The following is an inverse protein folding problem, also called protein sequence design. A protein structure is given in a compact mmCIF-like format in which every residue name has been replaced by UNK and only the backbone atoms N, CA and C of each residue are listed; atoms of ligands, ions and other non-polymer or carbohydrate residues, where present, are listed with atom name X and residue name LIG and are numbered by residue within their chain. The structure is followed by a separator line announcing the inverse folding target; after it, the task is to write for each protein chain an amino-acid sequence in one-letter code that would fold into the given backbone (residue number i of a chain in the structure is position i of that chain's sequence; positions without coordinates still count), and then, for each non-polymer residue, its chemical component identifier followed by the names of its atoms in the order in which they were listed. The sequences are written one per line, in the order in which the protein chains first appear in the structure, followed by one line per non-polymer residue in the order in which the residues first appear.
data_IF_090830409312
#
_entry.id   IF_090830409312
#
_cell.length_a   1.000
_cell.length_b   1.000
_cell.length_c   1.000
_cell.angle_alpha   90.00
_cell.angle_beta   90.00
_cell.angle_gamma   90.00
#
_symmetry.space_group_name_H-M   'P 1'
#
loop_
_entity.id
_entity.type
_entity.pdbx_description
1 polymer ?
#
# COMPACT_ATOMS: atom_id res chain seq x y z
N UNK A 1 3.22 -16.03 2.96
CA UNK A 1 1.96 -15.28 1.89
C UNK A 1 3.14 -15.51 0.44
N UNK A 2 2.04 -16.10 -0.38
CA UNK A 2 2.50 -16.10 -1.98
C UNK A 2 2.38 -14.96 -2.91
N UNK A 3 3.16 -14.44 -3.68
CA UNK A 3 2.86 -12.90 -4.18
C UNK A 3 3.20 -13.17 -5.80
N UNK A 4 2.48 -13.42 -6.54
CA UNK A 4 2.35 -13.31 -8.26
C UNK A 4 2.69 -12.08 -9.18
N UNK A 5 3.61 -12.33 -9.84
CA UNK A 5 3.60 -11.21 -10.57
C UNK A 5 2.26 -11.05 -11.89
N UNK A 6 1.32 -10.70 -11.50
CA UNK A 6 -0.11 -11.27 -12.76
C UNK A 6 0.63 -10.99 -14.10
N UNK A 7 1.37 -9.68 -14.60
CA UNK A 7 1.62 -9.32 -15.82
C UNK A 7 2.86 -10.16 -16.41
N UNK A 8 4.12 -10.26 -15.87
CA UNK A 8 4.94 -11.22 -15.97
C UNK A 8 4.36 -12.99 -16.23
N UNK A 9 3.78 -13.38 -15.59
CA UNK A 9 3.13 -14.59 -15.93
C UNK A 9 1.76 -14.50 -17.57
N UNK A 10 1.64 -13.41 -16.94
CA UNK A 10 0.33 -13.33 -18.50
C UNK A 10 0.86 -12.92 -19.87
N UNK A 11 2.26 -12.21 -19.61
CA UNK A 11 3.39 -11.98 -20.82
C UNK A 11 3.99 -13.47 -21.26
N UNK A 12 4.18 -14.18 -20.27
CA UNK A 12 4.81 -14.92 -20.64
C UNK A 12 3.83 -16.66 -21.04
N UNK A 13 2.84 -16.02 -20.73
CA UNK A 13 1.49 -17.37 -21.16
C UNK A 13 0.84 -16.53 -22.73
N UNK A 14 1.09 -15.71 -22.91
CA UNK A 14 0.54 -14.64 -24.31
C UNK A 14 1.65 -14.64 -25.48
N UNK A 15 2.71 -14.93 -24.98
CA UNK A 15 3.85 -14.89 -25.55
C UNK A 15 4.17 -13.56 -26.37
N UNK A 16 4.10 -12.60 -25.17
CA UNK A 16 4.36 -10.89 -25.32
C UNK A 16 5.57 -10.62 -24.97
N UNK A 17 6.37 -10.01 -25.67
CA UNK A 17 7.67 -9.19 -24.95
C UNK A 17 7.35 -7.85 -23.77
N UNK A 18 6.44 -7.00 -24.36
CA UNK A 18 5.96 -5.74 -23.66
C UNK A 18 4.68 -6.22 -22.94
N UNK A 19 4.85 -5.70 -21.67
CA UNK A 19 3.42 -5.97 -20.95
C UNK A 19 1.89 -5.15 -21.25
N UNK A 20 2.72 -4.06 -22.19
CA UNK A 20 1.66 -2.89 -23.27
C UNK A 20 1.12 -3.82 -24.23
N UNK A 21 1.61 -4.87 -24.97
CA UNK A 21 1.34 -5.82 -25.46
C UNK A 21 -0.11 -6.81 -25.50
N UNK A 22 0.40 -6.81 -24.22
CA UNK A 22 -0.83 -7.91 -22.88
C UNK A 22 -2.25 -7.54 -23.23
N UNK A 23 -3.33 -8.75 -23.62
CA UNK A 23 -4.23 -8.64 -24.10
C UNK A 23 -4.98 -8.81 -22.44
N UNK A 24 -5.59 -7.35 -22.15
CA UNK A 24 -6.25 -7.38 -21.02
C UNK A 24 -7.80 -8.09 -20.98
N UNK A 25 -8.45 -7.84 -21.90
CA UNK A 25 -9.78 -8.69 -22.64
C UNK A 25 -9.86 -8.75 -24.36
N UNK A 26 -10.51 -9.65 -24.49
CA UNK A 26 -11.16 -10.25 -25.80
C UNK A 26 -12.81 -10.07 -25.85
N UNK A 27 -13.22 -9.17 -26.46
CA UNK A 27 -14.33 -8.98 -26.76
C UNK A 27 -15.84 -8.74 -27.73
N UNK A 28 -16.92 -8.77 -27.56
CA UNK A 28 -17.46 -8.03 -28.91
C UNK A 28 -17.10 -6.99 -29.71
N UNK A 29 -16.46 -6.39 -28.57
CA UNK A 29 -16.13 -4.86 -29.52
C UNK A 29 -14.85 -5.13 -29.96
N UNK A 30 -13.71 -5.62 -29.70
CA UNK A 30 -12.73 -5.90 -30.11
C UNK A 30 -11.36 -6.22 -28.80
N UNK A 31 -10.75 -6.42 -29.03
CA UNK A 31 -8.91 -6.19 -28.21
C UNK A 31 -8.65 -5.42 -27.58
N UNK A 32 -8.62 -5.08 -25.98
CA UNK A 32 -8.51 -4.50 -25.62
C UNK A 32 -6.86 -4.72 -24.68
N UNK A 33 -6.12 -4.00 -24.78
CA UNK A 33 -4.73 -4.09 -24.55
C UNK A 33 -4.37 -3.77 -23.42
N UNK A 34 -3.31 -4.06 -22.35
CA UNK A 34 -3.01 -3.39 -21.33
C UNK A 34 -2.82 -2.03 -21.31
N UNK A 35 -1.99 -1.56 -22.54
CA UNK A 35 -1.33 -0.63 -23.02
C UNK A 35 -2.40 0.72 -23.13
N UNK A 36 -3.64 0.29 -23.54
CA UNK A 36 -5.28 0.79 -23.77
C UNK A 36 -5.50 1.43 -22.69
N UNK A 37 -5.41 0.79 -21.74
CA UNK A 37 -5.58 1.23 -20.23
C UNK A 37 -5.05 1.72 -19.04
N UNK A 38 -3.56 1.63 -19.33
CA UNK A 38 -2.93 1.71 -18.28
C UNK A 38 -1.56 2.44 -19.12
N UNK A 39 -1.02 2.61 -20.16
CA UNK A 39 -0.30 2.86 -20.61
C UNK A 39 -0.31 5.32 -20.14
N UNK A 40 -1.55 5.42 -20.33
CA UNK A 40 -1.31 7.19 -20.20
C UNK A 40 -1.48 6.93 -18.62
N UNK A 41 -1.94 6.36 -17.64
CA UNK A 41 -1.93 6.45 -16.54
C UNK A 41 -0.17 6.59 -15.72
N UNK A 42 0.45 4.94 -16.61
CA UNK A 42 1.90 4.64 -16.34
C UNK A 42 2.80 6.39 -16.44
N UNK A 43 2.57 6.56 -17.80
CA UNK A 43 3.17 8.03 -17.96
C UNK A 43 2.39 9.21 -17.09
N UNK A 44 1.64 9.90 -16.86
CA UNK A 44 0.92 10.81 -16.44
C UNK A 44 1.84 10.63 -14.50
N UNK A 45 1.14 9.79 -13.60
CA UNK A 45 1.94 9.39 -12.77
C UNK A 45 2.90 9.13 -12.30
N UNK A 46 4.38 8.81 -13.47
CA UNK A 46 5.28 8.75 -13.40
C UNK A 46 6.01 10.09 -13.49
N UNK A 47 5.25 10.91 -14.27
CA UNK A 47 5.56 12.88 -14.55
C UNK A 47 4.99 13.24 -13.35
N UNK A 48 4.13 13.06 -12.17
CA UNK A 48 3.49 13.49 -11.27
C UNK A 48 4.25 13.03 -9.96
N UNK A 49 4.88 11.77 -9.80
CA UNK A 49 5.95 11.60 -8.98
C UNK A 49 7.31 12.21 -9.21
N UNK A 50 7.48 12.20 -10.25
CA UNK A 50 9.25 11.83 -10.38
C UNK A 50 9.23 14.00 -10.87
N UNK A 51 8.69 14.75 -11.12
CA UNK A 51 8.20 15.66 -11.29
C UNK A 51 7.57 17.25 -10.62
N UNK A 52 6.40 16.79 -10.79
CA UNK A 52 5.35 17.76 -10.34
C UNK A 52 4.73 17.57 -8.64
N UNK A 53 4.89 16.03 -7.89
CA UNK A 53 4.56 16.35 -6.41
C UNK A 53 5.24 16.77 -5.56
N UNK A 54 4.00 18.16 -4.90
CA UNK A 54 4.84 18.94 -4.38
C UNK A 54 5.62 18.48 -3.05
N UNK A 55 6.71 18.88 -2.86
CA UNK A 55 7.42 18.13 -1.80
C UNK A 55 7.59 18.54 -0.10
N UNK A 56 6.51 19.57 -0.40
CA UNK A 56 6.62 20.34 1.44
C UNK A 56 5.30 20.13 1.58
N UNK A 57 4.56 19.86 0.85
CA UNK A 57 2.93 19.35 1.41
C UNK A 57 2.99 17.68 1.80
N UNK A 58 4.12 16.57 1.20
CA UNK A 58 4.63 15.34 1.08
C UNK A 58 5.07 15.58 2.89
N UNK A 59 6.13 16.52 2.65
CA UNK A 59 6.42 16.20 4.44
C UNK A 59 5.35 16.64 5.45
N UNK A 60 4.40 17.52 5.21
CA UNK A 60 3.90 18.24 6.02
C UNK A 60 2.44 17.11 5.86
N UNK A 61 2.42 15.98 5.47
CA UNK A 61 1.36 14.88 4.78
C UNK A 61 1.81 13.45 5.79
N UNK A 62 3.24 13.34 5.55
CA UNK A 62 3.75 12.58 6.42
C UNK A 62 3.50 12.52 8.32
N UNK A 63 4.38 13.96 8.72
CA UNK A 63 3.62 14.41 9.87
C UNK A 63 2.47 13.87 10.75
N UNK A 64 2.17 14.78 9.43
CA UNK A 64 0.29 14.85 10.05
C UNK A 64 -0.45 12.82 10.01
N UNK A 65 0.02 12.39 9.29
CA UNK A 65 -0.56 10.76 9.38
C UNK A 65 0.02 10.15 10.11
N UNK A 66 1.60 10.23 10.85
CA UNK A 66 1.91 9.84 11.73
C UNK A 66 1.36 10.23 13.12
N UNK A 67 1.32 11.56 13.09
CA UNK A 67 0.60 12.20 14.79
C UNK A 67 -0.70 11.45 14.47
N UNK A 68 -1.65 11.72 13.54
CA UNK A 68 -2.92 11.50 13.81
C UNK A 68 -2.86 9.53 13.82
N UNK A 69 -2.32 9.14 13.47
CA UNK A 69 -1.99 7.24 13.43
C UNK A 69 -2.06 7.33 14.93
N UNK A 70 -0.93 8.00 15.91
CA UNK A 70 -0.39 7.92 16.81
C UNK A 70 -1.58 8.03 17.66
N UNK A 71 -2.38 9.47 17.69
CA UNK A 71 -3.98 9.43 18.48
C UNK A 71 -4.60 8.45 18.11
N UNK A 72 -4.77 7.69 17.00
CA UNK A 72 -5.66 6.74 16.83
C UNK A 72 -5.28 5.50 17.65
N UNK A 73 -4.36 5.12 17.98
CA UNK A 73 -3.64 3.52 18.40
C UNK A 73 -4.09 4.38 20.06
N UNK A 74 -4.37 5.33 20.46
CA UNK A 74 -4.37 5.95 21.91
C UNK A 74 -5.43 5.93 22.49
N UNK A 75 -6.65 6.04 21.02
CA UNK A 75 -7.73 5.94 21.42
C UNK A 75 -8.48 4.67 21.54
N UNK A 76 -7.40 3.49 21.04
CA UNK A 76 -7.96 2.07 20.71
C UNK A 76 -8.63 1.82 19.81
N UNK A 77 -8.28 2.67 18.52
CA UNK A 77 -8.64 2.33 16.95
C UNK A 77 -7.67 1.82 15.98
N UNK A 78 -7.16 1.04 16.51
CA UNK A 78 -6.27 0.48 15.62
C UNK A 78 -6.81 -0.02 13.96
N UNK A 79 -7.77 -0.22 13.54
CA UNK A 79 -7.93 0.13 12.63
C UNK A 79 -7.91 1.57 11.68
N UNK A 80 -8.57 2.26 11.89
CA UNK A 80 -8.06 3.74 11.71
C UNK A 80 -6.66 4.17 11.74
N UNK A 81 -6.06 3.56 12.57
CA UNK A 81 -4.38 3.70 13.06
C UNK A 81 -3.79 3.12 11.94
N UNK A 82 -4.07 1.81 11.34
CA UNK A 82 -3.87 0.78 10.31
C UNK A 82 -3.64 2.06 8.90
N UNK A 83 -4.83 2.69 8.68
CA UNK A 83 -4.99 2.89 7.28
C UNK A 83 -4.07 4.20 6.95
N UNK A 84 -3.86 5.24 8.29
CA UNK A 84 -2.78 6.17 8.60
C UNK A 84 -1.26 6.05 8.19
N UNK A 85 -0.87 4.97 8.47
CA UNK A 85 0.41 3.78 7.99
C UNK A 85 0.54 3.85 6.95
N UNK A 86 -0.76 3.07 6.47
CA UNK A 86 -0.42 3.01 4.75
C UNK A 86 -0.50 4.36 4.10
N UNK A 87 -1.08 4.97 4.54
CA UNK A 87 -0.84 6.61 3.78
C UNK A 87 1.09 7.70 3.95
N UNK A 88 1.35 7.41 5.36
CA UNK A 88 2.63 7.84 5.87
C UNK A 88 3.18 6.78 5.10
N UNK A 89 3.54 5.76 5.01
CA UNK A 89 4.52 4.47 3.86
C UNK A 89 3.99 5.08 2.23
N UNK A 90 2.68 5.80 1.70
CA UNK A 90 2.68 5.56 0.49
C UNK A 90 3.13 7.03 0.58
N UNK A 91 3.17 8.38 1.09
CA UNK A 91 3.87 9.67 1.54
C UNK A 91 5.43 9.33 1.02
N UNK A 92 6.08 8.37 2.17
CA UNK A 92 7.43 8.24 1.83
C UNK A 92 8.04 7.89 0.26
N UNK A 93 6.81 7.11 0.09
CA UNK A 93 7.25 6.59 -1.22
C UNK A 93 7.31 8.17 -2.58
N UNK A 94 6.38 8.83 -2.68
CA UNK A 94 6.47 9.62 -3.05
C UNK A 94 7.90 11.07 -3.34
N UNK A 95 8.02 10.69 -1.91
CA UNK A 95 9.45 11.70 -1.57
C UNK A 95 10.37 11.14 -1.69
N UNK A 96 10.74 9.72 -1.69
CA UNK A 96 12.06 9.11 -2.26
C UNK A 96 11.77 8.60 -4.14
N UNK A 97 10.58 8.91 -4.95
CA UNK A 97 10.42 9.24 -5.65
C UNK A 97 10.84 10.38 -6.18
N UNK A 98 10.46 11.16 -5.65
CA UNK A 98 11.00 12.88 -6.21
C UNK A 98 12.63 13.23 -5.40
N UNK A 99 12.94 11.98 -5.10
CA UNK A 99 14.87 12.73 -4.16
C UNK A 99 14.88 13.44 -3.31
N UNK A 100 14.06 13.60 -2.52
CA UNK A 100 13.55 15.01 -1.67
C UNK A 100 14.09 14.06 -0.30
N UNK A 101 14.80 12.90 -0.27
CA UNK A 101 15.24 12.65 1.09
C UNK A 101 16.75 12.24 0.63
N UNK A 102 17.41 12.04 1.21
CA UNK A 102 18.53 11.50 1.54
C UNK A 102 19.01 10.14 1.78
N UNK A 103 19.82 9.45 1.61
CA UNK A 103 20.04 7.67 2.18
C UNK A 103 19.53 7.78 3.89
N UNK A 104 20.24 9.35 4.30
CA UNK A 104 20.17 8.78 6.11
C UNK A 104 18.70 9.08 6.43
N UNK A 105 18.40 9.93 5.96
CA UNK A 105 16.97 10.45 6.09
C UNK A 105 15.67 9.10 5.51
N UNK A 106 16.16 9.01 4.59
CA UNK A 106 15.65 7.41 3.95
C UNK A 106 15.04 6.16 5.02
N UNK A 107 15.97 6.15 6.06
CA UNK A 107 16.39 5.18 7.13
C UNK A 107 15.77 5.73 8.08
N UNK A 108 15.75 7.01 8.61
CA UNK A 108 14.77 7.39 9.62
C UNK A 108 13.42 7.63 9.34
N UNK A 109 12.86 7.69 7.97
CA UNK A 109 11.62 7.47 7.42
C UNK A 109 10.93 6.17 7.31
N UNK A 110 11.77 4.88 7.36
CA UNK A 110 11.47 3.74 7.37
C UNK A 110 11.30 2.89 8.44
N UNK A 111 12.07 3.57 9.82
CA UNK A 111 11.95 3.05 11.35
C UNK A 111 10.83 3.91 11.86
N UNK A 112 10.67 5.31 11.22
CA UNK A 112 9.37 5.95 11.71
C UNK A 112 8.15 4.94 11.33
N UNK A 113 8.19 5.06 10.32
CA UNK A 113 6.64 3.71 9.61
C UNK A 113 6.80 2.55 10.22
N UNK A 114 7.90 1.65 10.27
CA UNK A 114 8.28 0.39 11.14
C UNK A 114 7.48 0.66 12.26
N UNK A 115 8.06 1.94 13.24
CA UNK A 115 7.42 2.16 14.67
C UNK A 115 5.85 1.90 14.88
N UNK A 116 5.02 3.08 13.72
CA UNK A 116 4.27 2.93 13.68
C UNK A 116 3.17 1.38 13.56
N UNK A 117 3.50 1.27 12.72
CA UNK A 117 3.02 -0.04 12.07
C UNK A 117 3.01 -1.69 13.61
N UNK A 118 4.06 -1.12 14.42
CA UNK A 118 4.87 -2.18 15.24
C UNK A 118 3.57 -1.91 16.40
N UNK A 119 3.18 -0.83 16.80
CA UNK A 119 2.24 0.09 17.66
C UNK A 119 0.92 -0.29 17.04
N UNK A 120 0.34 0.06 16.32
CA UNK A 120 -0.46 -0.90 15.28
C UNK A 120 -0.73 -2.44 15.21
N UNK A 121 -0.42 -2.57 14.93
CA UNK A 121 -0.19 -4.16 15.47
C UNK A 121 -0.76 -4.77 17.34
N UNK A 122 0.34 -4.04 17.77
CA UNK A 122 0.24 -4.33 19.20
C UNK A 122 -1.34 -4.01 19.91
N UNK A 123 -1.72 -2.08 19.34
CA UNK A 123 -3.63 -2.30 19.45
C UNK A 123 -3.86 -3.04 18.91
N UNK A 124 -3.94 -3.19 17.71
CA UNK A 124 -4.91 -4.08 17.17
C UNK A 124 -4.77 -5.94 18.05
N UNK A 125 -3.94 -6.54 18.52
CA UNK A 125 -3.37 -7.79 19.38
C UNK A 125 -4.83 -7.07 20.51
N UNK A 126 -4.74 -6.17 21.33
CA UNK A 126 -4.70 -5.82 22.84
C UNK A 126 -6.30 -5.51 21.94
N UNK A 127 -6.75 -4.82 20.85
CA UNK A 127 -8.39 -5.04 20.68
C UNK A 127 -8.56 -6.19 21.08
N UNK A 128 -8.43 -7.28 19.86
CA UNK A 128 -9.14 -8.43 19.70
C UNK A 128 -9.24 -9.29 21.04
N UNK A 129 -8.20 -8.99 22.16
CA UNK A 129 -7.87 -10.03 23.43
C UNK A 129 -8.84 -9.24 24.12
N UNK A 130 -9.55 -7.92 23.79
CA UNK A 130 -10.69 -7.35 24.75
C UNK A 130 -11.68 -7.74 24.48
N UNK A 131 -11.96 -7.76 22.87
CA UNK A 131 -12.96 -8.73 22.15
C UNK A 131 -13.30 -10.48 22.68
N UNK A 132 -12.21 -11.11 23.18
CA UNK A 132 -12.53 -12.48 23.56
C UNK A 132 -12.09 -13.26 22.63
N UNK A 133 -11.16 -12.55 21.51
CA UNK A 133 -10.85 -13.17 20.00
C UNK A 133 -11.82 -13.43 19.32
N UNK A 134 -12.93 -13.21 18.81
CA UNK A 134 -13.86 -13.79 18.23
C UNK A 134 -14.15 -14.68 17.14
N UNK A 135 -12.69 -14.71 16.01
CA UNK A 135 -12.48 -15.31 14.86
C UNK A 135 -11.65 -16.40 15.27
N UNK A 136 -11.15 -16.61 16.59
CA UNK A 136 -10.71 -17.69 17.21
C UNK A 136 -11.78 -18.93 17.72
N UNK A 137 -12.36 -18.39 17.90
CA UNK A 137 -14.38 -19.24 18.91
C UNK A 137 -14.71 -19.90 17.44
N UNK A 138 -15.21 -19.04 16.45
CA UNK A 138 -15.77 -19.47 15.42
C UNK A 138 -15.25 -20.67 14.71
N UNK A 139 -13.84 -20.94 14.37
CA UNK A 139 -12.86 -21.75 14.23
C UNK A 139 -13.47 -23.15 14.69
N UNK A 140 -12.89 -23.01 16.54
CA UNK A 140 -13.05 -24.16 17.27
C UNK A 140 -14.87 -24.70 17.55
N UNK A 141 -15.75 -24.16 16.94
CA UNK A 141 -16.92 -24.49 16.55
C UNK A 141 -17.50 -25.71 15.45
N UNK A 142 -16.95 -24.63 13.99
CA UNK A 142 -17.07 -25.36 13.12
C UNK A 142 -15.88 -26.59 13.15
N UNK A 143 -14.63 -26.55 13.55
CA UNK A 143 -14.47 -27.85 13.38
C UNK A 143 -14.61 -29.37 14.44
N UNK A 144 -15.68 -28.70 15.66
CA UNK A 144 -16.40 -29.90 16.28
C UNK A 144 -17.58 -29.89 15.73
N UNK A 145 -17.99 -29.70 14.58
CA UNK A 145 -19.20 -29.93 13.84
C UNK A 145 -18.94 -30.72 12.65
#
# INVERSE_FOLDING_TARGET
EITYGLERIAMYLQGVDSVYDLIWADGPMGTVTYGDVFHQNEVEMSTYNFEYADVDSLFTNFDTYERESQKMIEAGLPLPAYELVLKASHTFNMLDARKAISVTERQRFILRVRTLARAVAQAYYDRRESLGFPMVQAVDEEAKS
#
